data_IF_143733790145
#
_entry.id   IF_143733790145
#
_cell.length_a   1.000
_cell.length_b   1.000
_cell.length_c   1.000
_cell.angle_alpha   90.00
_cell.angle_beta   90.00
_cell.angle_gamma   90.00
#
_symmetry.space_group_name_H-M   'P 1'
#
loop_
_entity.id
_entity.type
_entity.pdbx_description
1 polymer ?
#
# COMPACT_ATOMS: atom_id res chain seq x y z
N UNK A 1 -7.91 -2.92 -0.02
CA UNK A 1 -6.31 -2.46 0.70
C UNK A 1 -6.82 -4.17 1.75
N UNK A 2 -5.45 -4.30 2.18
CA UNK A 2 -5.40 -5.25 3.19
C UNK A 2 -5.41 -4.56 4.61
N UNK A 3 -5.87 -5.42 5.47
CA UNK A 3 -5.77 -4.95 7.40
C UNK A 3 -4.41 -5.32 7.41
N UNK A 4 -3.92 -4.74 8.63
CA UNK A 4 -3.02 -4.98 9.38
C UNK A 4 -3.33 -5.73 10.00
N UNK A 5 -2.37 -6.56 10.99
CA UNK A 5 -2.59 -6.56 12.05
C UNK A 5 -2.92 -6.10 13.62
N UNK A 6 -2.13 -4.72 12.97
CA UNK A 6 -2.95 -3.82 14.01
C UNK A 6 -4.11 -3.29 13.89
N UNK A 7 -4.49 -2.87 12.49
CA UNK A 7 -6.16 -3.11 12.89
C UNK A 7 -6.99 -4.15 13.11
N UNK A 8 -6.80 -5.77 13.02
CA UNK A 8 -7.55 -6.29 13.25
C UNK A 8 -7.62 -6.53 15.06
N UNK A 9 -6.25 -6.34 15.73
CA UNK A 9 -6.24 -6.35 16.94
C UNK A 9 -7.12 -5.30 17.80
N UNK A 10 -7.15 -3.96 16.90
CA UNK A 10 -8.01 -2.93 17.22
C UNK A 10 -9.36 -3.23 17.21
N UNK A 11 -9.74 -3.64 15.75
CA UNK A 11 -11.28 -4.03 15.94
C UNK A 11 -11.93 -4.93 17.04
N UNK A 12 -10.89 -6.79 16.97
CA UNK A 12 -11.58 -7.62 18.13
C UNK A 12 -11.36 -6.82 19.35
N UNK A 13 -10.29 -5.83 19.79
CA UNK A 13 -10.70 -5.18 21.45
C UNK A 13 -11.88 -4.69 21.40
N UNK A 14 -11.60 -4.00 20.28
CA UNK A 14 -13.43 -3.18 20.33
C UNK A 14 -14.70 -3.65 20.31
N UNK A 15 -15.01 -4.92 19.67
CA UNK A 15 -15.94 -5.21 19.48
C UNK A 15 -16.23 -6.90 20.33
N UNK A 16 -15.12 -7.02 20.64
CA UNK A 16 -15.02 -8.67 21.73
C UNK A 16 -14.71 -8.34 22.67
N UNK A 17 -14.25 -7.83 23.36
CA UNK A 17 -13.26 -7.11 24.41
C UNK A 17 -13.86 -6.27 25.53
N UNK A 18 -14.52 -5.71 24.38
CA UNK A 18 -15.39 -4.42 25.76
C UNK A 18 -14.20 -3.20 26.29
N UNK A 19 -12.69 -2.66 24.95
CA UNK A 19 -11.71 -2.18 25.09
C UNK A 19 -12.54 -0.96 24.48
N UNK A 20 -12.49 0.30 24.83
CA UNK A 20 -12.85 1.47 24.24
C UNK A 20 -11.24 1.64 23.47
N UNK A 21 -11.77 1.55 22.24
CA UNK A 21 -10.77 1.82 21.17
C UNK A 21 -11.42 2.80 20.30
N UNK A 22 -10.87 4.36 20.25
CA UNK A 22 -10.98 5.10 18.90
C UNK A 22 -10.07 5.00 18.02
N UNK A 23 -11.31 4.42 17.00
CA UNK A 23 -10.26 4.72 15.64
C UNK A 23 -9.93 6.22 15.40
N UNK A 24 -9.11 6.22 14.47
CA UNK A 24 -8.23 7.77 14.14
C UNK A 24 -9.42 8.62 13.43
N UNK A 25 -9.92 9.41 13.96
CA UNK A 25 -10.29 10.74 13.18
C UNK A 25 -10.01 10.84 11.99
N UNK A 26 -8.39 11.22 11.97
CA UNK A 26 -8.02 11.51 10.59
C UNK A 26 -7.03 9.95 10.53
N UNK A 27 -7.33 9.66 9.15
CA UNK A 27 -6.43 8.72 8.01
C UNK A 27 -4.85 9.64 7.72
N UNK A 28 -3.81 8.82 7.76
CA UNK A 28 -2.76 9.51 6.89
C UNK A 28 -2.40 8.97 6.12
N UNK A 29 -2.65 9.42 4.60
CA UNK A 29 -1.98 8.77 2.96
C UNK A 29 -0.57 8.79 2.68
N UNK A 30 0.18 7.46 2.88
CA UNK A 30 1.61 7.37 2.25
C UNK A 30 1.40 6.44 1.28
N UNK A 31 2.84 7.11 0.69
CA UNK A 31 3.20 5.83 -1.21
C UNK A 31 3.77 4.91 -0.49
N UNK A 32 3.52 3.87 -1.41
CA UNK A 32 4.49 2.72 -0.89
C UNK A 32 5.54 2.69 -2.55
N UNK A 33 6.30 2.62 -1.91
CA UNK A 33 7.55 2.61 -3.20
C UNK A 33 8.85 1.23 -3.48
N UNK A 34 8.56 0.82 -4.72
CA UNK A 34 9.03 -0.68 -4.80
C UNK A 34 10.44 -0.08 -5.33
N UNK A 35 11.25 -0.14 -4.33
CA UNK A 35 13.19 0.40 -4.71
C UNK A 35 13.89 0.26 -5.40
N UNK A 36 13.34 -1.07 -6.27
CA UNK A 36 14.40 -1.94 -6.96
C UNK A 36 13.65 -1.37 -8.32
N UNK A 37 12.70 -0.85 -7.93
CA UNK A 37 11.69 -0.77 -9.74
C UNK A 37 10.93 -1.79 -9.93
N UNK A 38 10.07 -1.69 -10.72
CA UNK A 38 9.32 -2.87 -11.71
C UNK A 38 10.23 -4.02 -12.20
N UNK A 39 10.25 -5.06 -11.82
CA UNK A 39 10.85 -6.25 -12.27
C UNK A 39 12.29 -6.02 -13.29
N UNK A 40 13.36 -5.86 -12.50
CA UNK A 40 14.44 -5.55 -12.91
C UNK A 40 15.37 -6.50 -13.59
N UNK A 41 15.96 -6.31 -14.72
CA UNK A 41 16.86 -6.93 -15.76
C UNK A 41 17.99 -6.97 -15.64
N UNK A 42 18.59 -8.16 -15.30
CA UNK A 42 20.13 -7.74 -15.39
C UNK A 42 20.70 -6.87 -14.61
N UNK A 43 20.01 -6.19 -13.70
CA UNK A 43 20.52 -5.25 -12.85
C UNK A 43 20.98 -5.32 -11.23
N UNK A 44 21.85 -5.08 -10.96
CA UNK A 44 22.01 -5.07 -9.51
C UNK A 44 21.13 -4.88 -8.57
N UNK A 45 20.66 -5.78 -7.53
CA UNK A 45 19.81 -5.15 -6.79
C UNK A 45 20.58 -5.41 -5.28
N UNK A 46 20.02 -4.63 -3.78
CA UNK A 46 21.12 -4.32 -2.86
C UNK A 46 19.91 -5.45 -1.76
N UNK A 47 20.05 -5.74 -0.52
CA UNK A 47 20.01 -6.42 0.01
C UNK A 47 18.33 -5.41 0.92
N UNK A 48 17.16 -5.91 0.90
CA UNK A 48 16.17 -5.04 1.35
C UNK A 48 15.31 -4.17 0.13
N UNK A 49 15.91 -3.96 -1.02
CA UNK A 49 15.42 -3.67 -2.05
C UNK A 49 13.91 -4.04 -2.07
N UNK A 50 12.77 -3.73 -2.58
CA UNK A 50 11.69 -4.06 -3.08
C UNK A 50 11.17 -3.91 -4.53
N UNK A 51 10.78 -4.82 -5.14
CA UNK A 51 10.28 -4.76 -6.33
C UNK A 51 8.74 -5.55 -6.78
N UNK A 52 7.96 -5.19 -7.82
CA UNK A 52 6.76 -5.65 -7.93
C UNK A 52 6.93 -6.41 -9.54
N UNK A 53 6.25 -7.35 -9.93
CA UNK A 53 5.98 -7.99 -11.33
C UNK A 53 5.83 -6.81 -12.50
N UNK A 54 6.03 -7.65 -13.26
CA UNK A 54 5.69 -6.51 -15.01
C UNK A 54 4.30 -6.80 -14.97
N UNK A 55 3.70 -8.03 -14.74
CA UNK A 55 2.38 -8.05 -14.62
C UNK A 55 1.87 -7.83 -13.40
N UNK A 56 1.44 -6.79 -13.11
CA UNK A 56 0.95 -6.52 -11.36
C UNK A 56 0.01 -8.12 -10.89
N UNK A 57 0.00 -8.30 -9.78
CA UNK A 57 -0.45 -9.58 -8.80
C UNK A 57 -0.97 -9.16 -7.43
N UNK A 58 -0.89 -7.77 -6.90
CA UNK A 58 -1.39 -7.00 -6.00
C UNK A 58 -0.06 -7.44 -4.85
N UNK A 59 1.42 -8.12 -5.36
CA UNK A 59 2.08 -8.48 -4.48
C UNK A 59 3.69 -7.88 -4.14
N UNK A 60 4.13 -7.63 -3.36
CA UNK A 60 5.69 -6.95 -3.62
C UNK A 60 6.74 -8.16 -2.92
N UNK A 61 7.61 -7.77 -3.45
CA UNK A 61 8.94 -8.44 -2.86
C UNK A 61 10.11 -7.68 -2.95
N UNK A 62 10.89 -8.71 -1.91
CA UNK A 62 11.82 -8.27 -1.22
C UNK A 62 12.75 -8.57 -1.23
N UNK A 63 14.28 -8.23 -1.78
CA UNK A 63 15.50 -8.83 -1.97
C UNK A 63 16.20 -9.55 -0.49
N UNK A 64 16.30 -10.62 -0.07
CA UNK A 64 16.68 -11.18 0.81
C UNK A 64 18.23 -11.58 0.42
N UNK A 65 18.75 -11.86 -0.66
CA UNK A 65 20.08 -11.95 -1.22
C UNK A 65 20.08 -11.02 -2.27
N UNK A 66 21.58 -10.23 -1.79
CA UNK A 66 21.60 -9.00 -2.64
C UNK A 66 22.63 -9.75 -4.00
N UNK A 67 22.19 -9.24 -5.22
CA UNK A 67 22.71 -9.74 -6.29
C UNK A 67 22.31 -9.12 -7.85
N UNK A 68 22.99 -9.90 -8.85
CA UNK A 68 22.15 -9.21 -9.92
C UNK A 68 20.63 -10.13 -10.76
N UNK A 69 20.25 -9.31 -11.05
CA UNK A 69 18.51 -10.06 -11.30
C UNK A 69 19.21 -10.73 -12.69
N UNK A 70 18.30 -12.02 -13.26
CA UNK A 70 18.44 -12.53 -14.55
C UNK A 70 17.93 -11.40 -15.71
N UNK A 71 17.79 -11.98 -17.04
CA UNK A 71 18.05 -10.88 -18.44
C UNK A 71 16.45 -11.34 -18.19
N UNK A 72 15.39 -12.36 -17.55
CA UNK A 72 13.84 -12.51 -17.98
C UNK A 72 13.46 -12.53 -16.93
N UNK A 73 11.95 -12.34 -16.52
CA UNK A 73 11.17 -12.15 -15.44
C UNK A 73 11.13 -13.69 -14.54
N UNK A 74 11.33 -14.11 -13.62
CA UNK A 74 11.46 -14.43 -12.75
C UNK A 74 9.47 -15.58 -12.43
N UNK A 75 9.61 -16.44 -12.27
CA UNK A 75 7.71 -16.84 -11.86
C UNK A 75 7.96 -16.24 -10.51
N UNK A 76 6.64 -15.67 -10.54
CA UNK A 76 6.94 -14.86 -9.07
C UNK A 76 5.55 -15.45 -7.80
N UNK A 77 6.27 -16.04 -6.56
CA UNK A 77 5.98 -16.95 -6.06
C UNK A 77 4.16 -15.99 -5.66
N UNK A 78 3.02 -16.70 -5.32
CA UNK A 78 1.92 -15.90 -4.48
C UNK A 78 1.58 -17.19 -3.50
N UNK A 79 2.40 -17.47 -2.82
CA UNK A 79 2.42 -18.30 -1.70
C UNK A 79 2.96 -16.68 -0.55
N UNK A 80 2.43 -16.32 0.63
CA UNK A 80 3.02 -15.70 1.37
C UNK A 80 3.89 -16.22 2.30
N UNK A 81 5.40 -15.19 1.70
CA UNK A 81 6.73 -15.87 2.25
C UNK A 81 7.47 -16.49 1.30
N UNK A 82 6.97 -16.65 0.52
CA UNK A 82 7.43 -17.54 -0.94
C UNK A 82 8.74 -17.20 -1.43
N UNK A 83 9.53 -17.85 -1.97
CA UNK A 83 11.08 -16.82 -2.39
C UNK A 83 11.24 -17.90 -3.46
N UNK A 84 12.07 -17.00 -4.32
CA UNK A 84 12.42 -17.26 -5.95
C UNK A 84 14.20 -16.76 -6.20
N UNK A 85 14.75 -17.40 -6.72
CA UNK A 85 15.99 -16.77 -7.37
C UNK A 85 15.85 -15.89 -8.68
N UNK A 86 16.66 -15.48 -8.59
CA UNK A 86 16.57 -14.22 -10.07
C UNK A 86 17.76 -13.63 -10.43
N UNK A 87 18.67 -14.34 -11.34
CA UNK A 87 19.68 -14.42 -11.62
C UNK A 87 20.84 -14.85 -10.11
N UNK A 88 21.04 -13.96 -9.20
CA UNK A 88 22.25 -14.50 -8.47
C UNK A 88 21.66 -13.63 -7.34
N UNK A 89 20.53 -12.61 -7.49
CA UNK A 89 19.19 -11.93 -6.36
C UNK A 89 18.37 -13.73 -5.92
N UNK A 90 17.74 -13.12 -4.61
CA UNK A 90 16.57 -13.95 -4.19
C UNK A 90 15.97 -12.95 -3.55
N UNK A 91 14.80 -12.88 -4.31
CA UNK A 91 13.65 -12.40 -3.54
C UNK A 91 12.06 -12.86 -2.53
N UNK A 92 11.89 -12.54 -1.92
CA UNK A 92 10.61 -13.21 -0.85
C UNK A 92 9.73 -12.32 -0.88
N UNK A 93 8.28 -12.98 -0.81
CA UNK A 93 7.13 -12.52 -0.86
C UNK A 93 7.09 -11.36 0.40
N UNK A 94 6.47 -10.67 0.84
CA UNK A 94 6.15 -9.51 1.52
C UNK A 94 4.74 -9.52 2.19
N UNK A 95 3.47 -10.51 1.45
CA UNK A 95 2.43 -10.00 2.41
C UNK A 95 2.44 -10.30 4.12
N UNK A 96 3.10 -10.94 4.46
CA UNK A 96 3.10 -11.42 5.63
C UNK A 96 4.20 -10.44 6.51
N UNK A 97 4.91 -9.82 5.80
CA UNK A 97 5.74 -8.62 6.86
C UNK A 97 5.11 -7.11 6.12
N UNK A 98 4.23 -6.83 5.29
CA UNK A 98 3.19 -5.86 4.96
C UNK A 98 2.18 -5.89 6.12
N UNK A 99 1.26 -6.98 6.19
CA UNK A 99 0.16 -7.16 7.19
C UNK A 99 1.04 -7.23 8.66
N UNK A 100 2.14 -7.18 9.05
CA UNK A 100 2.73 -7.23 10.46
C UNK A 100 3.38 -5.62 10.62
N UNK A 101 2.59 -5.10 9.44
CA UNK A 101 2.88 -2.87 9.23
C UNK A 101 4.47 -3.10 9.03
N UNK A 102 4.92 -3.89 8.75
CA UNK A 102 6.88 -3.25 7.77
C UNK A 102 6.52 -3.12 6.46
N UNK A 103 6.02 -1.69 6.39
CA UNK A 103 5.84 -1.29 5.02
C UNK A 103 6.67 0.16 4.36
N UNK A 104 6.86 -0.37 2.86
CA UNK A 104 8.02 0.32 2.14
C UNK A 104 7.48 1.53 1.78
N UNK A 105 7.62 2.50 2.92
CA UNK A 105 6.82 4.06 2.36
C UNK A 105 7.55 4.66 1.78
N UNK A 106 7.33 5.71 0.64
CA UNK A 106 8.71 6.02 0.39
C UNK A 106 9.31 7.67 1.34
N UNK A 107 10.74 8.01 0.90
CA UNK A 107 10.98 9.36 1.57
C UNK A 107 11.66 10.26 0.25
N UNK A 108 11.40 11.69 0.35
CA UNK A 108 11.61 12.37 -0.77
C UNK A 108 11.69 13.80 0.17
N UNK A 109 12.53 14.55 -0.52
CA UNK A 109 12.29 15.79 -0.12
C UNK A 109 10.93 17.01 -0.70
N UNK A 110 9.87 17.35 -0.14
CA UNK A 110 8.68 17.88 0.03
C UNK A 110 7.77 16.69 0.57
N UNK A 111 8.01 15.19 0.22
CA UNK A 111 7.04 14.11 0.26
C UNK A 111 6.68 14.12 2.03
N UNK A 112 5.56 14.39 2.05
CA UNK A 112 4.95 14.08 3.30
C UNK A 112 3.43 13.26 3.19
N UNK A 113 2.77 12.56 4.28
CA UNK A 113 1.58 12.08 4.41
C UNK A 113 0.40 12.30 4.38
N UNK A 114 -0.47 12.74 3.35
CA UNK A 114 -1.39 13.56 3.48
C UNK A 114 -2.48 12.83 4.22
N UNK A 115 -3.02 14.06 5.25
CA UNK A 115 -4.29 13.96 5.91
C UNK A 115 -5.67 13.73 5.77
N UNK A 116 -6.76 12.71 5.64
CA UNK A 116 -7.90 12.72 5.59
C UNK A 116 -8.73 12.82 6.36
N UNK A 117 -9.74 13.35 7.09
CA UNK A 117 -10.60 13.82 8.02
C UNK A 117 -11.63 12.20 7.77
N UNK A 118 -11.91 11.70 8.83
CA UNK A 118 -13.00 10.55 8.67
C UNK A 118 -14.14 11.11 8.50
N UNK A 119 -15.31 11.41 7.63
CA UNK A 119 -16.25 12.01 7.55
C UNK A 119 -16.82 11.04 6.17
N UNK A 120 -18.27 11.47 5.95
CA UNK A 120 -19.33 11.10 5.13
C UNK A 120 -18.76 11.89 3.91
N UNK A 121 -17.68 13.16 3.66
CA UNK A 121 -17.60 14.15 2.80
C UNK A 121 -16.22 13.72 2.01
N UNK A 122 -15.45 12.90 2.83
CA UNK A 122 -13.98 12.17 2.37
C UNK A 122 -14.54 10.98 2.62
N UNK A 123 -14.99 9.95 2.78
CA UNK A 123 -15.15 8.56 2.65
C UNK A 123 -16.37 8.01 1.78
N UNK A 124 -16.70 7.43 0.89
CA UNK A 124 -17.58 6.82 0.42
C UNK A 124 -18.39 5.29 1.29
N UNK A 125 -19.50 5.71 1.38
CA UNK A 125 -20.56 4.56 1.92
C UNK A 125 -20.41 3.14 1.37
N UNK A 126 -20.65 2.07 1.50
CA UNK A 126 -20.83 0.67 0.92
C UNK A 126 -22.20 0.47 -0.20
N UNK A 127 -22.43 1.32 -0.44
CA UNK A 127 -23.83 1.57 -1.56
C UNK A 127 -22.71 1.99 -2.66
N UNK A 128 -21.40 2.29 -2.67
CA UNK A 128 -20.91 3.14 -3.82
C UNK A 128 -19.89 4.07 -3.81
N UNK A 129 -18.91 4.87 -4.72
CA UNK A 129 -18.21 5.49 -5.01
C UNK A 129 -18.90 6.83 -5.00
N UNK A 130 -18.43 7.82 -4.23
CA UNK A 130 -18.73 9.24 -4.36
C UNK A 130 -20.12 9.27 -3.27
N UNK A 131 -20.76 8.44 -2.58
CA UNK A 131 -21.72 8.59 -1.53
C UNK A 131 -21.43 9.28 -0.45
N UNK A 132 -21.97 10.31 0.12
CA UNK A 132 -21.97 11.03 1.45
C UNK A 132 -22.84 10.90 2.29
N UNK A 133 -23.33 9.77 2.40
CA UNK A 133 -25.12 9.55 3.32
C UNK A 133 -24.20 7.82 4.45
N UNK A 134 -24.45 7.88 5.53
CA UNK A 134 -24.20 6.55 6.45
C UNK A 134 -24.48 5.46 5.16
N UNK A 135 -23.23 4.49 5.81
CA UNK A 135 -23.44 3.57 4.72
C UNK A 135 -24.75 2.06 4.53
N UNK A 136 -25.47 2.00 4.06
CA UNK A 136 -25.91 1.05 4.18
C UNK A 136 -26.06 0.08 2.30
N UNK A 137 -24.78 -0.18 2.12
CA UNK A 137 -25.04 -1.22 0.81
C UNK A 137 -24.16 -2.15 1.61
N UNK A 138 -24.03 -3.34 0.39
CA UNK A 138 -23.88 -4.83 1.02
C UNK A 138 -22.45 -4.87 0.55
N UNK A 139 -21.72 -4.38 -0.41
CA UNK A 139 -20.65 -4.43 -1.20
C UNK A 139 -19.15 -5.08 -0.39
N UNK A 140 -19.40 -3.97 1.07
CA UNK A 140 -18.21 -4.15 1.89
C UNK A 140 -16.78 -3.47 1.49
N UNK A 141 -17.45 -2.49 0.31
CA UNK A 141 -16.02 -1.79 -0.48
C UNK A 141 -16.73 0.00 0.32
N UNK A 142 -15.68 0.65 0.43
CA UNK A 142 -15.63 2.16 0.41
C UNK A 142 -14.18 2.84 -0.61
N UNK A 143 -14.51 4.20 -0.95
CA UNK A 143 -13.66 4.60 -1.57
C UNK A 143 -13.16 6.08 -1.23
N UNK A 144 -12.44 6.51 -1.21
CA UNK A 144 -11.82 8.01 -1.16
C UNK A 144 -12.73 8.56 -1.96
N UNK A 145 -13.46 9.85 -1.96
CA UNK A 145 -14.66 10.30 -2.55
C UNK A 145 -13.54 11.70 -3.11
N UNK A 146 -12.74 12.32 -2.47
CA UNK A 146 -11.93 13.17 -2.69
C UNK A 146 -10.89 13.11 -3.58
N UNK A 147 -10.04 13.51 -4.16
CA UNK A 147 -8.64 13.30 -4.78
C UNK A 147 -7.55 13.60 -3.33
N UNK A 148 -6.39 12.52 -3.65
CA UNK A 148 -5.61 12.61 -2.63
C UNK A 148 -4.41 13.04 -3.26
N UNK A 149 -4.18 14.48 -2.99
CA UNK A 149 -2.92 15.21 -4.13
C UNK A 149 -2.06 15.07 -2.90
N UNK A 150 -0.83 14.72 -3.09
CA UNK A 150 0.59 14.97 -2.13
C UNK A 150 0.79 16.04 -2.93
N UNK A 151 2.10 17.31 -2.00
CA UNK A 151 2.43 18.17 -2.20
C UNK A 151 4.19 17.71 -3.39
N UNK A 152 3.97 18.65 -4.17
CA UNK A 152 5.11 18.56 -5.03
C UNK A 152 6.48 17.93 -4.40
N UNK A 153 6.99 16.77 -5.09
CA UNK A 153 8.37 16.19 -4.30
C UNK A 153 9.69 16.90 -5.17
N UNK A 154 10.80 17.32 -4.19
CA UNK A 154 11.66 18.02 -5.17
C UNK A 154 12.96 17.07 -5.44
N UNK A 155 12.84 16.33 -4.77
CA UNK A 155 13.94 14.66 -4.67
C UNK A 155 13.15 13.39 -5.75
N UNK A 156 13.94 12.50 -6.32
CA UNK A 156 12.96 11.20 -6.55
C UNK A 156 12.12 10.44 -5.07
N UNK A 157 10.81 10.16 -5.77
CA UNK A 157 10.42 9.43 -4.74
C UNK A 157 10.73 7.94 -5.24
N UNK A 158 10.25 7.67 -6.66
CA UNK A 158 10.76 6.83 -6.84
C UNK A 158 9.53 6.02 -7.67
N UNK A 159 9.31 4.76 -7.91
CA UNK A 159 8.00 3.77 -8.27
C UNK A 159 7.35 3.80 -7.02
N UNK A 160 6.10 4.57 -7.48
CA UNK A 160 5.13 4.40 -6.56
C UNK A 160 4.12 3.32 -6.96
N UNK A 161 4.11 2.24 -6.09
CA UNK A 161 3.54 0.55 -6.15
C UNK A 161 2.14 0.97 -5.13
N UNK A 162 1.51 1.48 -4.56
CA UNK A 162 0.93 1.32 -3.52
C UNK A 162 0.66 2.41 -2.66
N UNK A 163 -0.18 2.15 -1.33
CA UNK A 163 -0.60 3.35 -0.66
C UNK A 163 -1.04 2.27 0.82
N UNK A 164 -0.64 3.59 1.67
CA UNK A 164 -0.72 2.51 3.38
C UNK A 164 -1.62 4.29 3.94
N UNK A 165 -2.21 3.92 5.11
CA UNK A 165 -3.27 4.60 5.82
C UNK A 165 -2.68 4.26 7.06
N UNK A 166 -2.44 5.53 7.95
CA UNK A 166 -1.84 5.35 8.65
C UNK A 166 -2.50 6.44 9.95
N UNK A 167 -2.34 6.22 11.17
CA UNK A 167 -2.69 7.21 12.27
C UNK A 167 -2.37 8.44 13.02
N UNK A 168 -0.88 8.75 11.88
CA UNK A 168 -0.26 9.73 12.36
C UNK A 168 0.76 10.14 11.03
N UNK A 169 0.31 11.86 11.15
CA UNK A 169 1.31 12.11 9.88
C UNK A 169 3.08 11.94 9.59
N UNK A 170 3.52 11.36 10.86
CA UNK A 170 5.10 10.79 10.58
C UNK A 170 4.76 9.62 11.77
N UNK A 171 5.49 8.36 11.69
CA UNK A 171 5.77 7.48 12.24
C UNK A 171 4.03 6.55 12.54
N UNK A 172 4.00 6.51 13.84
CA UNK A 172 2.17 6.18 13.72
C UNK A 172 2.02 4.63 13.15
N UNK A 173 1.39 3.77 13.10
CA UNK A 173 0.73 2.68 13.06
C UNK A 173 -0.01 2.49 11.80
N UNK A 174 0.56 1.70 10.61
CA UNK A 174 -0.54 1.26 9.53
C UNK A 174 -1.47 0.78 9.81
N UNK A 175 -2.84 0.89 9.44
CA UNK A 175 -4.17 -0.21 9.53
C UNK A 175 -4.10 -0.71 8.98
N UNK A 176 -3.90 -0.44 7.28
CA UNK A 176 -4.33 -0.63 5.95
C UNK A 176 -3.18 -0.78 5.05
N UNK A 177 -3.18 -1.11 3.64
CA UNK A 177 -2.00 -1.06 2.89
C UNK A 177 -3.09 -1.87 1.18
N UNK A 178 -2.77 -0.88 0.50
CA UNK A 178 -2.71 -1.83 -1.27
C UNK A 178 -1.18 -1.77 -2.07
N UNK A 179 -1.42 -2.97 -1.96
CA UNK A 179 -0.34 -2.76 -3.57
C UNK A 179 -1.01 -2.82 -4.77
N UNK A 180 -0.60 -1.88 -5.78
CA UNK A 180 -1.14 -2.14 -6.92
C UNK A 180 -1.65 -3.62 -7.54
N UNK A 181 -3.07 -4.32 -8.41
CA UNK A 181 -2.69 -5.55 -8.58
C UNK A 181 -2.88 -5.38 -10.26
N UNK A 182 -3.18 -4.32 -10.68
CA UNK A 182 -3.19 -4.16 -12.32
C UNK A 182 -2.83 -2.44 -12.65
N UNK A 183 -2.87 -2.27 -13.89
CA UNK A 183 -2.03 -0.61 -14.31
C UNK A 183 -0.62 -0.95 -13.93
N UNK A 184 -0.12 0.48 -14.39
CA UNK A 184 1.31 0.49 -14.42
C UNK A 184 1.63 1.78 -13.47
N UNK A 185 2.48 1.18 -12.60
CA UNK A 185 2.72 1.78 -11.36
C UNK A 185 3.34 3.21 -11.99
N UNK A 186 3.41 4.60 -11.23
CA UNK A 186 4.12 5.51 -11.49
C UNK A 186 5.85 5.63 -10.92
N UNK A 187 6.26 5.97 -11.72
CA UNK A 187 7.29 6.48 -11.27
C UNK A 187 7.83 8.18 -11.08
N UNK A 188 8.09 8.47 -9.55
CA UNK A 188 8.15 9.62 -9.17
C UNK A 188 9.44 10.31 -9.34
N UNK A 189 9.35 10.88 -10.09
CA UNK A 189 10.79 11.44 -10.05
C UNK A 189 10.56 13.11 -9.55
N UNK A 190 11.78 13.81 -9.64
CA UNK A 190 11.47 15.28 -9.13
C UNK A 190 10.88 16.02 -9.52
N UNK A 191 10.08 17.32 -9.21
CA UNK A 191 8.80 18.29 -9.73
C UNK A 191 7.72 17.78 -9.97
N UNK A 192 7.22 16.32 -9.51
CA UNK A 192 5.76 15.81 -9.72
C UNK A 192 5.34 15.58 -8.62
N UNK A 193 3.71 16.04 -8.37
CA UNK A 193 3.10 16.12 -7.21
C UNK A 193 2.23 14.81 -7.99
N UNK A 194 2.59 13.62 -6.68
CA UNK A 194 1.53 12.58 -6.49
C UNK A 194 -0.10 12.62 -6.52
N UNK A 195 -0.43 11.95 -7.41
CA UNK A 195 -2.08 12.30 -6.97
C UNK A 195 -2.60 10.70 -7.29
N UNK A 196 -3.78 10.43 -6.11
CA UNK A 196 -4.28 9.56 -6.32
C UNK A 196 -5.63 10.09 -6.25
N UNK A 197 -6.79 9.44 -7.73
CA UNK A 197 -7.69 10.41 -8.18
C UNK A 197 -8.60 9.39 -7.00
N UNK A 198 -10.38 10.71 -7.03
CA UNK A 198 -11.25 10.16 -6.65
C UNK A 198 -11.46 8.90 -6.80
N UNK A 199 -12.13 7.85 -5.84
CA UNK A 199 -12.37 6.80 -5.79
C UNK A 199 -11.09 5.02 -6.37
N UNK A 200 -10.35 6.06 -6.40
CA UNK A 200 -9.24 5.35 -7.29
C UNK A 200 -8.60 4.23 -5.97
N UNK A 201 -8.58 4.80 -4.61
CA UNK A 201 -8.72 4.26 -3.35
C UNK A 201 -9.62 3.41 -3.03
N UNK A 202 -9.33 1.86 -2.82
CA UNK A 202 -10.68 0.99 -2.33
C UNK A 202 -10.35 0.10 -1.65
N UNK A 203 -10.95 0.30 -0.42
CA UNK A 203 -11.18 -0.36 0.95
C UNK A 203 -12.22 -1.50 1.15
N UNK A 204 -11.63 -2.78 0.65
CA UNK A 204 -12.84 -3.70 0.62
C UNK A 204 -12.69 -4.33 1.99
N UNK A 205 -14.15 -4.71 3.11
CA UNK A 205 -13.75 -5.17 3.97
C UNK A 205 -14.75 -7.09 3.52
N UNK A 206 -14.22 -7.76 3.14
CA UNK A 206 -14.53 -8.88 2.57
C UNK A 206 -15.51 -9.67 3.75
N UNK A 207 -16.53 -9.93 2.52
CA UNK A 207 -17.33 -10.83 3.52
C UNK A 207 -17.21 -11.61 3.31
N UNK A 208 -16.20 -12.90 2.57
CA UNK A 208 -15.80 -14.02 2.55
C UNK A 208 -13.90 -13.61 2.44
N UNK A 209 -13.30 -14.34 3.37
CA UNK A 209 -11.54 -13.92 3.60
C UNK A 209 -11.08 -14.75 2.09
N UNK A 210 -10.82 -13.55 2.01
CA UNK A 210 -9.46 -13.62 0.67
C UNK A 210 -9.05 -12.33 0.33
#
# INVERSE_FOLDING_TARGET
MLDTQYKINKKIDNEYRGQSNAFPATRYAGLIVASAGQSPRSTAVALNAYTVPAALNGRMYKCTTAGTTGSGEPAWPTTAGGTVTDGTAVWTEQTTALQAGTIPEGSATGYARVAITSSLANWAGTQGAGTTVASTGTSGQISNNNAIAFAQVTTSLGLVVGVGMWDASTSGNCWEFAIQSSGTPTNITANISPNVAAGALVIGYSLNGQ
#
